data_IF_884017293150
#
_entry.id   IF_884017293150
#
_cell.length_a   1.000
_cell.length_b   1.000
_cell.length_c   1.000
_cell.angle_alpha   90.00
_cell.angle_beta   90.00
_cell.angle_gamma   90.00
#
_symmetry.space_group_name_H-M   'P 1'
#
loop_
_entity.id
_entity.type
_entity.pdbx_description
1 polymer ?
#
# COMPACT_ATOMS: atom_id res chain seq x y z
N UNK A 1 -25.11 -2.50 1.81
CA UNK A 1 -23.80 -2.44 2.07
C UNK A 1 -23.53 -1.45 2.55
N UNK A 2 -23.28 -0.27 1.92
CA UNK A 2 -22.59 0.79 2.39
C UNK A 2 -23.47 1.49 3.52
N UNK A 3 -24.53 1.77 4.09
CA UNK A 3 -25.32 1.95 5.45
C UNK A 3 -25.44 1.16 6.59
N UNK A 4 -24.99 0.01 6.43
CA UNK A 4 -24.66 -0.82 7.23
C UNK A 4 -23.17 -0.35 8.07
N UNK A 5 -22.01 -0.34 7.19
CA UNK A 5 -20.95 -0.10 7.16
C UNK A 5 -20.67 0.99 7.82
N UNK A 6 -21.86 2.61 7.60
CA UNK A 6 -21.56 3.53 7.86
C UNK A 6 -22.17 3.12 9.64
N UNK A 7 -23.20 3.08 9.47
CA UNK A 7 -24.03 2.38 10.93
C UNK A 7 -23.23 1.58 12.16
N UNK A 8 -22.20 0.95 11.22
CA UNK A 8 -21.09 0.19 12.17
C UNK A 8 -20.15 0.78 12.98
N UNK A 9 -19.74 1.81 11.83
CA UNK A 9 -18.73 2.52 12.07
C UNK A 9 -18.81 3.68 12.49
N UNK A 10 -19.75 4.32 13.16
CA UNK A 10 -20.08 5.28 13.44
C UNK A 10 -19.52 6.79 12.45
N UNK A 11 -19.69 6.27 11.63
CA UNK A 11 -18.87 7.49 11.11
C UNK A 11 -18.75 7.29 9.55
N UNK A 12 -19.13 8.17 8.45
CA UNK A 12 -18.82 8.34 6.80
C UNK A 12 -17.31 8.24 6.20
N UNK A 13 -16.46 8.56 7.39
CA UNK A 13 -15.32 9.06 7.05
C UNK A 13 -14.50 7.52 6.85
N UNK A 14 -14.61 6.73 5.76
CA UNK A 14 -13.67 5.62 5.99
C UNK A 14 -13.03 5.72 4.44
N UNK A 15 -12.16 5.37 4.17
CA UNK A 15 -11.36 5.14 2.63
C UNK A 15 -11.30 3.62 2.36
N UNK A 16 -11.70 3.44 1.22
CA UNK A 16 -11.76 2.06 0.58
C UNK A 16 -10.48 1.76 -0.43
N UNK A 17 -9.50 1.12 -0.44
CA UNK A 17 -8.56 0.20 -1.21
C UNK A 17 -8.40 -0.60 -1.71
N UNK A 18 -8.60 -0.44 -3.41
CA UNK A 18 -9.16 -1.99 -3.85
C UNK A 18 -7.11 -2.41 -4.07
N UNK A 19 -6.72 -3.52 -3.67
CA UNK A 19 -5.45 -3.59 -3.55
C UNK A 19 -4.87 -4.12 -4.74
N UNK A 20 -5.63 -4.83 -5.52
CA UNK A 20 -5.34 -5.28 -6.88
C UNK A 20 -4.79 -4.24 -8.06
N UNK A 21 -5.12 -2.96 -7.83
CA UNK A 21 -5.13 -1.75 -8.43
C UNK A 21 -4.04 -0.52 -7.73
N UNK A 22 -4.13 -0.89 -6.24
CA UNK A 22 -2.81 0.20 -5.45
C UNK A 22 -1.88 0.13 -6.29
N UNK A 23 -0.86 1.19 -5.78
CA UNK A 23 0.62 1.04 -6.13
C UNK A 23 0.96 0.15 -5.81
N UNK A 24 2.57 -0.43 -6.11
CA UNK A 24 2.98 -1.23 -5.29
C UNK A 24 3.74 -0.99 -3.73
N UNK A 25 3.56 0.53 -3.94
CA UNK A 25 4.10 0.85 -2.33
C UNK A 25 3.09 1.09 -1.35
N UNK A 26 2.00 1.12 -1.73
CA UNK A 26 0.93 1.26 -1.01
C UNK A 26 0.54 -0.14 -0.29
N UNK A 27 0.25 -0.83 -1.40
CA UNK A 27 0.53 -2.53 -1.28
C UNK A 27 1.47 -2.90 -0.08
N UNK A 28 2.80 -2.71 -0.18
CA UNK A 28 3.77 -3.12 0.81
C UNK A 28 3.27 -2.40 2.10
N UNK A 29 2.87 -1.19 2.14
CA UNK A 29 2.80 -0.67 3.74
C UNK A 29 1.71 -1.11 3.89
N UNK A 30 0.60 -1.49 3.85
CA UNK A 30 -0.79 -2.02 4.23
C UNK A 30 0.25 -3.63 5.13
N UNK A 31 0.59 -4.42 4.01
CA UNK A 31 1.78 -5.67 4.69
C UNK A 31 2.29 -5.29 5.72
N UNK A 32 2.93 -4.06 5.96
CA UNK A 32 4.01 -4.10 6.51
C UNK A 32 3.65 -3.54 8.19
N UNK A 33 2.17 -2.55 7.82
CA UNK A 33 1.83 -1.88 9.26
C UNK A 33 0.11 -2.26 9.01
N UNK A 34 -0.33 -2.91 8.21
CA UNK A 34 -2.01 -3.16 8.91
C UNK A 34 -2.06 -4.44 8.96
N UNK A 35 -3.53 -4.52 9.78
CA UNK A 35 -4.14 -5.42 10.42
C UNK A 35 -4.99 -6.38 9.37
N UNK A 36 -4.93 -7.46 9.39
CA UNK A 36 -5.51 -8.55 9.00
C UNK A 36 -6.85 -8.86 9.61
N UNK A 37 -8.25 -7.93 8.95
CA UNK A 37 -9.26 -8.35 9.43
C UNK A 37 -10.06 -9.58 8.89
N UNK A 38 -9.59 -9.84 7.39
CA UNK A 38 -10.68 -11.00 6.79
C UNK A 38 -8.89 -11.23 6.02
N UNK A 39 -9.10 -13.09 5.90
CA UNK A 39 -8.87 -13.50 4.73
C UNK A 39 -9.36 -15.14 4.44
N UNK A 40 -9.60 -15.21 3.54
CA UNK A 40 -10.35 -16.74 2.79
C UNK A 40 -9.16 -17.92 3.41
N UNK A 41 -8.18 -18.01 3.16
CA UNK A 41 -7.21 -19.09 3.81
C UNK A 41 -6.19 -18.09 3.80
N UNK A 42 -5.16 -19.04 4.89
CA UNK A 42 -3.54 -18.57 4.97
C UNK A 42 -2.58 -18.38 3.66
N UNK A 43 -3.33 -19.59 2.91
CA UNK A 43 -2.17 -19.77 1.45
C UNK A 43 -2.64 -18.26 0.60
N UNK A 44 -3.96 -17.75 0.12
CA UNK A 44 -4.18 -17.21 -0.07
C UNK A 44 -3.44 -15.73 0.00
N UNK A 45 -3.51 -15.28 1.41
CA UNK A 45 -2.59 -14.12 2.20
C UNK A 45 -1.41 -14.30 1.84
N UNK A 46 -0.92 -15.67 2.09
CA UNK A 46 0.86 -15.60 1.92
C UNK A 46 1.42 -15.10 0.45
N UNK A 47 0.52 -16.07 -0.44
CA UNK A 47 0.81 -16.07 -1.91
C UNK A 47 0.31 -14.54 -2.47
N UNK A 48 -0.17 -13.34 -1.68
CA UNK A 48 -0.13 -12.40 -1.80
C UNK A 48 0.78 -11.18 -1.01
N UNK A 49 0.96 -11.92 -0.05
CA UNK A 49 2.30 -11.04 1.00
C UNK A 49 4.01 -11.25 0.26
N UNK A 50 3.71 -12.66 -0.13
CA UNK A 50 4.57 -13.42 -0.80
C UNK A 50 4.95 -12.24 -2.64
N UNK A 51 4.33 -12.16 -3.07
CA UNK A 51 4.17 -11.42 -4.40
C UNK A 51 4.47 -9.77 -4.49
N UNK A 52 4.05 -9.38 -3.45
CA UNK A 52 4.33 -8.04 -3.37
C UNK A 52 5.86 -7.69 -2.58
N UNK A 53 5.93 -8.19 -1.93
CA UNK A 53 7.32 -8.36 -0.66
C UNK A 53 8.05 -8.26 -1.95
N UNK A 54 8.62 -9.61 -3.24
CA UNK A 54 9.32 -10.14 -4.12
C UNK A 54 9.55 -8.85 -5.06
N UNK A 55 8.25 -8.59 -5.45
CA UNK A 55 8.15 -6.69 -6.80
C UNK A 55 8.64 -5.70 -6.05
N UNK A 56 8.24 -5.57 -4.38
CA UNK A 56 8.81 -4.25 -3.95
C UNK A 56 10.45 -4.26 -3.80
N UNK A 57 10.85 -5.52 -3.35
CA UNK A 57 12.15 -5.64 -3.38
C UNK A 57 13.07 -5.56 -5.08
N UNK A 58 12.18 -6.52 -6.12
CA UNK A 58 13.41 -6.12 -7.39
C UNK A 58 13.09 -4.37 -7.60
N UNK A 59 12.10 -3.73 -7.18
CA UNK A 59 11.71 -2.33 -7.55
C UNK A 59 12.72 -1.38 -6.75
N UNK A 60 13.81 -2.05 -5.74
CA UNK A 60 14.45 -1.22 -4.90
C UNK A 60 15.70 -0.27 -5.92
N UNK A 61 16.07 -0.18 -6.45
CA UNK A 61 17.07 -0.11 -7.24
C UNK A 61 16.61 1.38 -7.98
N UNK A 62 15.34 1.01 -8.80
CA UNK A 62 14.88 2.33 -9.51
C UNK A 62 14.08 3.35 -8.24
N UNK A 63 13.43 2.44 -7.33
CA UNK A 63 12.73 3.48 -6.44
C UNK A 63 13.94 4.00 -5.57
N UNK A 64 14.73 4.04 -5.28
CA UNK A 64 15.79 4.52 -4.84
C UNK A 64 16.42 5.68 -5.67
N UNK A 65 16.90 5.70 -6.81
CA UNK A 65 17.30 6.70 -7.89
C UNK A 65 16.11 7.41 -8.56
N UNK A 66 14.70 7.14 -8.08
CA UNK A 66 13.57 8.39 -8.21
C UNK A 66 13.63 8.78 -6.96
N UNK A 67 13.74 8.35 -5.91
CA UNK A 67 13.80 9.14 -4.52
C UNK A 67 15.15 10.05 -4.86
N UNK A 68 16.31 10.13 -5.11
CA UNK A 68 17.38 10.85 -5.24
C UNK A 68 17.19 11.76 -6.14
N UNK A 69 16.84 11.65 -7.64
CA UNK A 69 16.41 12.69 -8.43
C UNK A 69 15.45 13.57 -8.16
N UNK A 70 14.58 13.19 -7.08
CA UNK A 70 13.45 13.82 -6.45
C UNK A 70 13.89 15.26 -5.67
N UNK A 71 14.89 14.47 -4.40
CA UNK A 71 15.07 15.18 -3.84
C UNK A 71 16.26 16.25 -4.13
N UNK A 72 16.81 15.83 -5.41
CA UNK A 72 17.64 16.86 -5.57
C UNK A 72 16.82 17.64 -6.67
N UNK A 73 15.99 17.81 -7.07
CA UNK A 73 14.98 18.60 -8.06
C UNK A 73 14.37 19.98 -6.42
N UNK A 74 13.84 19.05 -5.68
CA UNK A 74 13.56 19.89 -4.51
C UNK A 74 14.80 20.68 -3.93
N UNK A 75 15.56 20.28 -4.03
CA UNK A 75 17.35 21.32 -3.58
C UNK A 75 17.09 22.39 -4.74
N UNK A 76 17.15 22.27 -5.75
CA UNK A 76 17.23 23.22 -7.24
C UNK A 76 16.22 24.16 -7.12
N UNK A 77 15.00 23.74 -7.00
CA UNK A 77 13.57 24.44 -6.79
C UNK A 77 13.50 25.08 -5.65
N UNK A 78 14.13 25.31 -4.62
CA UNK A 78 14.03 25.89 -3.32
C UNK A 78 15.25 26.82 -2.77
N UNK A 79 16.02 26.72 -4.14
CA UNK A 79 17.60 27.68 -3.68
C UNK A 79 17.15 28.69 -4.76
#
# INVERSE_FOLDING_TARGET
IWEAVFDYLGSERFDLVNLRSAPLWLQFEIIRTGKVIYRKSVDVENDYELRVVKMYQDREPVRRRQHEIFGERLRTRWS
#
